data_IF_877977960532
#
_entry.id   IF_877977960532
#
_cell.length_a   1.000
_cell.length_b   1.000
_cell.length_c   1.000
_cell.angle_alpha   90.00
_cell.angle_beta   90.00
_cell.angle_gamma   90.00
#
_symmetry.space_group_name_H-M   'P 1'
#
loop_
_entity.id
_entity.type
_entity.pdbx_description
1 polymer ?
#
# COMPACT_ATOMS: atom_id res chain seq x y z
N UNK A 1 6.69 28.50 16.60
CA UNK A 1 6.10 28.51 15.84
C UNK A 1 5.24 27.38 15.48
N UNK A 2 3.76 27.59 16.60
CA UNK A 2 2.99 26.83 16.38
C UNK A 2 1.80 26.72 14.87
N UNK A 3 2.56 25.92 14.14
CA UNK A 3 1.82 25.49 12.72
C UNK A 3 0.72 24.52 13.22
N UNK A 4 -0.27 24.68 12.97
CA UNK A 4 -1.76 23.53 13.48
C UNK A 4 -1.15 22.16 12.88
N UNK A 5 -0.77 21.43 13.77
CA UNK A 5 -0.57 19.87 13.72
C UNK A 5 -1.89 19.17 12.82
N UNK A 6 -2.01 19.55 11.67
CA UNK A 6 -2.63 18.86 11.16
C UNK A 6 -3.71 17.24 11.28
N UNK A 7 -4.86 17.52 12.12
CA UNK A 7 -5.11 16.09 12.64
C UNK A 7 -4.86 14.72 11.57
N UNK A 8 -4.74 13.60 12.13
CA UNK A 8 -3.70 12.74 11.12
C UNK A 8 -5.53 12.18 10.70
N UNK A 9 -5.88 12.10 9.27
CA UNK A 9 -6.78 11.86 8.90
C UNK A 9 -6.73 9.87 8.61
N UNK A 10 -7.17 9.50 9.18
CA UNK A 10 -6.79 7.68 8.81
C UNK A 10 -7.94 7.51 7.49
N UNK A 11 -8.70 7.87 7.11
CA UNK A 11 -9.26 7.86 5.73
C UNK A 11 -8.32 8.03 4.72
N UNK A 12 -7.72 9.09 4.75
CA UNK A 12 -6.00 9.95 4.09
C UNK A 12 -5.35 7.98 3.90
N UNK A 13 -5.03 7.85 4.89
CA UNK A 13 -3.98 6.61 4.74
C UNK A 13 -4.69 5.44 3.90
N UNK A 14 -6.16 4.78 4.48
CA UNK A 14 -6.50 4.08 3.93
C UNK A 14 -7.46 4.04 2.51
N UNK A 15 -7.10 5.05 2.14
CA UNK A 15 -7.43 4.89 0.15
C UNK A 15 -5.67 4.73 -0.20
N UNK A 16 -4.40 4.91 0.58
CA UNK A 16 -2.77 4.47 0.32
C UNK A 16 -3.31 3.01 -0.12
N UNK A 17 -4.25 2.32 0.56
CA UNK A 17 -4.01 0.65 -0.96
C UNK A 17 -5.17 0.50 -1.31
N UNK A 18 -5.69 1.50 -2.21
CA UNK A 18 -5.85 1.40 -3.83
C UNK A 18 -5.31 1.53 -4.78
N UNK A 19 -5.00 0.92 -5.23
CA UNK A 19 -3.88 1.07 -6.26
C UNK A 19 -3.35 2.24 -6.79
N UNK A 20 -3.41 2.94 -7.46
CA UNK A 20 -2.34 4.50 -7.52
C UNK A 20 -2.45 5.22 -6.40
N UNK A 21 -3.73 5.43 -5.57
CA UNK A 21 -3.81 6.09 -4.80
C UNK A 21 -3.14 5.95 -3.56
N UNK A 22 -1.91 5.34 -3.16
CA UNK A 22 -0.82 5.26 -2.47
C UNK A 22 -0.18 6.85 -2.65
N UNK A 23 -0.22 7.72 -3.75
CA UNK A 23 0.27 8.87 -3.43
C UNK A 23 -0.48 9.73 -2.76
N UNK A 24 -2.23 9.75 -2.32
CA UNK A 24 -2.58 10.76 -1.87
C UNK A 24 -2.28 10.98 -0.67
N UNK A 25 -1.81 10.13 0.48
CA UNK A 25 -1.29 10.46 1.67
C UNK A 25 -0.47 11.73 1.82
N UNK A 26 0.71 11.19 0.47
CA UNK A 26 1.90 12.23 0.10
C UNK A 26 1.54 13.64 -0.23
N UNK A 27 0.74 13.47 -1.54
CA UNK A 27 0.24 15.30 -1.61
C UNK A 27 -0.80 15.74 0.13
N UNK A 28 -1.17 15.03 0.65
CA UNK A 28 -1.74 16.04 1.68
C UNK A 28 -0.85 16.19 2.67
N UNK A 29 0.29 15.14 3.01
CA UNK A 29 1.00 15.82 4.17
C UNK A 29 2.26 14.77 3.78
N UNK A 30 3.20 14.85 3.18
CA UNK A 30 4.57 14.07 2.91
C UNK A 30 5.36 14.46 4.38
N UNK A 31 5.33 14.93 5.09
CA UNK A 31 5.65 14.91 6.29
C UNK A 31 5.47 13.93 7.33
N UNK A 32 4.22 13.76 7.33
CA UNK A 32 3.37 12.80 8.48
C UNK A 32 4.15 11.22 8.40
N UNK A 33 4.48 11.14 9.10
CA UNK A 33 5.14 9.47 9.20
C UNK A 33 4.11 8.56 9.59
N UNK A 34 2.88 8.79 9.54
CA UNK A 34 1.52 7.97 9.19
C UNK A 34 1.11 7.49 8.06
N UNK A 35 1.27 8.84 7.18
CA UNK A 35 0.46 8.94 6.05
C UNK A 35 1.67 8.19 4.93
N UNK A 36 3.12 8.36 5.05
CA UNK A 36 4.40 7.87 4.49
C UNK A 36 4.29 6.99 5.04
N UNK A 37 3.74 5.99 5.62
CA UNK A 37 3.95 4.30 6.14
C UNK A 37 2.78 3.86 5.46
N UNK A 38 1.91 4.44 5.42
CA UNK A 38 0.33 3.71 4.32
C UNK A 38 0.71 3.83 3.08
N UNK A 39 1.26 5.10 2.70
CA UNK A 39 1.46 5.42 1.35
C UNK A 39 2.76 4.13 1.16
N UNK A 40 3.87 4.26 2.01
CA UNK A 40 4.46 2.89 1.32
C UNK A 40 4.16 1.48 0.94
N UNK A 41 3.54 1.28 2.21
CA UNK A 41 2.79 -0.33 1.74
C UNK A 41 1.73 -0.86 0.50
N UNK A 42 1.10 0.85 0.32
CA UNK A 42 0.29 1.13 -0.90
C UNK A 42 1.18 1.15 -1.74
N UNK A 43 2.43 1.76 -1.75
CA UNK A 43 3.44 1.75 -3.30
C UNK A 43 3.75 0.52 -3.54
N UNK A 44 3.91 -0.36 -2.25
CA UNK A 44 4.68 -1.43 -2.63
C UNK A 44 3.84 -2.49 -2.90
N UNK A 45 2.79 -2.75 -2.75
CA UNK A 45 1.12 -2.97 -3.22
C UNK A 45 1.18 -2.93 -4.81
N UNK A 46 1.13 -1.83 -5.40
CA UNK A 46 0.88 -1.04 -6.57
C UNK A 46 2.03 -2.09 -7.27
N UNK A 47 3.39 -1.74 -6.66
CA UNK A 47 4.59 -2.48 -7.70
C UNK A 47 4.12 -4.19 -7.68
N UNK A 48 3.49 -4.80 -6.75
CA UNK A 48 3.45 -5.53 -7.08
C UNK A 48 2.27 -6.31 -7.80
N UNK A 49 1.12 -5.95 -7.46
CA UNK A 49 0.30 -5.74 -8.73
C UNK A 49 0.71 -5.64 -10.37
N UNK A 50 1.21 -4.68 -10.42
CA UNK A 50 2.12 -4.22 -11.78
C UNK A 50 3.21 -5.55 -12.22
N UNK A 51 3.45 -6.20 -11.25
CA UNK A 51 4.62 -7.57 -11.59
C UNK A 51 3.75 -8.47 -11.78
N UNK A 52 2.97 -8.95 -11.14
CA UNK A 52 1.52 -10.21 -11.47
C UNK A 52 1.08 -9.78 -13.09
N UNK A 53 0.73 -8.57 -13.24
CA UNK A 53 0.01 -7.98 -14.29
C UNK A 53 1.23 -8.30 -15.57
N UNK A 54 2.25 -8.05 -15.10
CA UNK A 54 3.43 -8.67 -16.52
C UNK A 54 3.38 -9.61 -16.93
N UNK A 55 4.21 -10.54 -15.60
CA UNK A 55 4.19 -12.24 -15.78
C UNK A 55 3.06 -12.92 -15.97
N UNK A 56 2.09 -12.85 -16.05
CA UNK A 56 0.71 -13.03 -16.56
C UNK A 56 0.68 -12.88 -18.37
N UNK A 57 1.32 -11.78 -18.80
CA UNK A 57 1.24 -12.05 -20.06
C UNK A 57 2.57 -12.56 -20.63
N UNK A 58 3.86 -12.47 -19.91
CA UNK A 58 5.03 -12.84 -20.71
C UNK A 58 4.84 -14.38 -20.85
N UNK A 59 4.22 -14.89 -20.10
CA UNK A 59 4.72 -16.49 -19.45
C UNK A 59 3.41 -17.19 -19.42
N UNK A 60 2.85 -17.73 -20.57
CA UNK A 60 1.50 -18.13 -20.68
C UNK A 60 1.34 -19.11 -19.72
N UNK A 61 0.01 -19.67 -19.41
CA UNK A 61 -0.55 -20.96 -18.60
C UNK A 61 0.43 -20.78 -17.41
N UNK A 62 1.50 -20.47 -17.18
CA UNK A 62 1.89 -20.51 -15.66
C UNK A 62 2.03 -19.53 -15.11
N UNK A 63 2.06 -18.10 -15.79
CA UNK A 63 1.98 -16.71 -15.39
C UNK A 63 0.61 -16.83 -15.03
N UNK A 64 -0.45 -16.92 -15.53
CA UNK A 64 -1.65 -17.29 -15.09
C UNK A 64 -1.93 -17.95 -14.19
N UNK A 65 -1.31 -18.82 -13.61
CA UNK A 65 -1.77 -19.62 -12.10
C UNK A 65 -0.99 -18.93 -11.18
N UNK A 66 0.13 -18.31 -11.17
CA UNK A 66 0.78 -17.58 -10.42
C UNK A 66 0.20 -16.06 -9.98
N UNK A 67 0.21 -15.21 -11.22
CA UNK A 67 -0.98 -14.15 -10.91
C UNK A 67 -2.27 -14.17 -10.40
N UNK A 68 -2.64 -15.33 -10.51
CA UNK A 68 -4.03 -15.45 -10.13
C UNK A 68 -4.00 -15.78 -8.28
N UNK A 69 -3.18 -16.58 -7.85
CA UNK A 69 -2.48 -16.65 -6.18
C UNK A 69 -2.16 -15.30 -5.80
N UNK A 70 -1.06 -14.50 -6.80
CA UNK A 70 -0.47 -13.13 -6.63
C UNK A 70 -1.75 -12.40 -6.15
N UNK A 71 -2.64 -12.23 -6.63
CA UNK A 71 -3.95 -10.68 -6.51
C UNK A 71 -4.45 -11.35 -5.50
N UNK A 72 -4.74 -12.45 -4.82
CA UNK A 72 -5.35 -13.23 -3.76
C UNK A 72 -4.92 -12.70 -2.85
N UNK A 73 -3.60 -12.94 -2.62
CA UNK A 73 -3.02 -12.72 -1.51
C UNK A 73 -2.23 -11.22 -1.62
N UNK A 74 -2.63 -10.58 -2.77
CA UNK A 74 -2.61 -8.80 -3.11
C UNK A 74 -3.28 -8.45 -1.74
N UNK A 75 -4.70 -9.04 -2.53
CA UNK A 75 -6.25 -8.50 -1.88
C UNK A 75 -6.54 -8.87 -0.54
N UNK A 76 -5.80 -9.85 0.13
CA UNK A 76 -5.52 -9.77 1.48
C UNK A 76 -4.42 -8.63 1.84
N UNK A 77 -3.42 -8.55 1.93
CA UNK A 77 -2.69 -7.51 1.71
C UNK A 77 -3.19 -6.08 2.48
N UNK A 78 -3.86 -5.51 1.07
CA UNK A 78 -4.67 -4.62 1.18
C UNK A 78 -5.98 -4.51 1.93
N UNK A 79 -6.20 -5.64 2.08
CA UNK A 79 -7.34 -5.73 3.38
C UNK A 79 -6.73 -5.27 4.89
N UNK A 80 -5.73 -5.89 5.03
CA UNK A 80 -5.26 -6.08 6.31
C UNK A 80 -4.67 -4.48 6.52
N UNK A 81 -4.13 -4.18 5.74
CA UNK A 81 -3.42 -2.83 5.00
C UNK A 81 -4.60 -1.61 5.89
N UNK A 82 -5.48 -1.75 5.00
CA UNK A 82 -6.55 -0.66 5.34
C UNK A 82 -7.31 -1.31 6.37
N UNK A 83 -7.47 -2.15 7.44
CA UNK A 83 -7.71 -2.30 8.21
C UNK A 83 -6.39 -1.57 9.15
N UNK A 84 -5.38 -1.93 9.35
CA UNK A 84 -3.96 -1.08 10.42
C UNK A 84 -4.61 0.25 10.23
N UNK A 85 -4.94 1.11 8.65
CA UNK A 85 -4.90 2.23 8.72
C UNK A 85 -6.28 2.76 9.65
N UNK A 86 -7.35 2.23 9.72
CA UNK A 86 -8.71 2.28 10.06
C UNK A 86 -8.52 2.24 11.58
N UNK A 87 -7.80 1.84 11.85
CA UNK A 87 -7.36 1.49 13.06
C UNK A 87 -6.20 2.33 14.37
N UNK A 88 -5.71 3.26 12.81
CA UNK A 88 -4.73 4.36 13.00
C UNK A 88 -3.12 3.17 14.08
N UNK A 89 -3.31 2.56 13.52
CA UNK A 89 -2.30 1.33 13.54
C UNK A 89 -0.41 1.16 12.49
N UNK A 90 0.41 1.82 12.83
CA UNK A 90 1.63 1.54 11.49
C UNK A 90 1.85 0.49 11.61
N UNK A 91 0.96 -0.59 11.34
CA UNK A 91 1.61 -2.55 11.70
C UNK A 91 1.82 -2.53 10.29
N UNK A 92 3.12 -3.24 10.14
CA UNK A 92 3.68 -4.18 9.33
C UNK A 92 2.86 -5.00 8.57
N UNK A 93 2.74 -5.13 7.27
CA UNK A 93 2.27 -6.32 6.48
C UNK A 93 3.13 -7.65 6.35
N UNK A 94 2.55 -8.94 6.61
CA UNK A 94 3.46 -10.20 6.84
C UNK A 94 4.22 -9.77 5.28
N UNK A 95 5.34 -10.43 5.15
CA UNK A 95 6.22 -10.71 4.28
C UNK A 95 6.83 -9.32 3.41
N UNK A 96 6.39 -7.82 3.06
CA UNK A 96 6.36 -6.82 2.38
C UNK A 96 6.59 -5.81 3.06
N UNK A 97 5.90 -5.81 4.39
CA UNK A 97 6.06 -4.76 5.25
C UNK A 97 7.38 -4.28 5.72
N UNK A 98 8.30 -4.89 5.20
CA UNK A 98 9.92 -4.22 5.97
C UNK A 98 10.85 -3.10 5.05
N UNK A 99 9.90 -3.50 4.03
CA UNK A 99 10.85 -2.52 2.57
C UNK A 99 9.83 -1.54 2.67
N UNK A 100 11.50 -0.34 2.60
CA UNK A 100 10.83 0.84 2.59
C UNK A 100 11.23 1.78 1.31
N UNK A 101 10.35 2.91 0.35
CA UNK A 101 10.66 3.17 -0.58
C UNK A 101 10.68 4.54 -0.30
N UNK A 102 9.40 4.60 0.37
CA UNK A 102 9.34 6.21 0.89
C UNK A 102 10.14 6.21 2.11
N UNK A 103 11.43 7.24 2.16
CA UNK A 103 12.35 7.61 3.04
C UNK A 103 11.97 8.78 4.15
#
# INVERSE_FOLDING_TARGET
MSGNAQETNKWVAFVAYIWILFIVPLVVDSQNEFYRFHANQGLILFILGIVFTVASWVIPYVGWIISLAGWVISLVFMILGMVNAYNEEMKELPIIGNIRILK
#
